data_IF_687476985329
#
_entry.id   IF_687476985329
#
_cell.length_a   1.000
_cell.length_b   1.000
_cell.length_c   1.000
_cell.angle_alpha   90.00
_cell.angle_beta   90.00
_cell.angle_gamma   90.00
#
_symmetry.space_group_name_H-M   'P 1'
#
loop_
_entity.id
_entity.type
_entity.pdbx_description
1 polymer ?
#
# COMPACT_ATOMS: atom_id res chain seq x y z
N UNK A 1 -47.98 31.60 -21.01
CA UNK A 1 -47.10 31.59 -20.19
C UNK A 1 -47.30 30.11 -20.33
N UNK A 2 -47.57 28.88 -20.90
CA UNK A 2 -47.82 27.24 -21.15
C UNK A 2 -46.71 26.90 -21.60
N UNK A 3 -45.60 27.33 -22.51
CA UNK A 3 -44.37 26.50 -23.10
C UNK A 3 -42.87 26.54 -22.40
N UNK A 4 -42.81 27.34 -21.33
CA UNK A 4 -41.54 27.27 -20.54
C UNK A 4 -41.48 25.78 -19.68
N UNK A 5 -42.71 25.48 -19.26
CA UNK A 5 -42.68 24.12 -18.40
C UNK A 5 -42.10 22.80 -19.28
N UNK A 6 -42.58 22.92 -20.64
CA UNK A 6 -42.13 22.15 -21.43
C UNK A 6 -40.53 22.09 -22.08
N UNK A 7 -39.98 23.20 -22.23
CA UNK A 7 -38.57 23.33 -22.07
C UNK A 7 -38.25 23.16 -21.12
N UNK A 8 -38.15 23.44 -19.38
CA UNK A 8 -37.85 22.96 -18.92
C UNK A 8 -37.85 21.29 -18.12
N UNK A 9 -38.79 20.87 -18.48
CA UNK A 9 -39.03 19.26 -18.68
C UNK A 9 -37.98 18.67 -19.62
N UNK A 10 -37.94 19.15 -20.58
CA UNK A 10 -36.70 18.43 -21.74
C UNK A 10 -35.53 18.73 -21.43
N UNK A 11 -35.23 20.00 -21.32
CA UNK A 11 -33.74 20.24 -20.48
C UNK A 11 -33.46 19.09 -19.34
N UNK A 12 -34.36 18.61 -18.01
CA UNK A 12 -34.16 17.82 -17.40
C UNK A 12 -34.13 16.86 -17.57
N UNK A 13 -35.09 16.26 -18.79
CA UNK A 13 -34.67 14.56 -19.01
C UNK A 13 -33.53 14.98 -19.97
N UNK A 14 -33.12 15.57 -20.58
CA UNK A 14 -31.61 15.71 -21.48
C UNK A 14 -30.81 15.39 -20.10
N UNK A 15 -30.93 16.27 -19.05
CA UNK A 15 -29.78 16.07 -18.17
C UNK A 15 -29.60 14.72 -17.53
N UNK A 16 -31.12 14.24 -16.97
CA UNK A 16 -30.45 12.78 -16.61
C UNK A 16 -30.41 11.79 -17.56
N UNK A 17 -30.86 11.56 -18.91
CA UNK A 17 -30.12 10.80 -19.93
C UNK A 17 -28.55 10.62 -20.14
N UNK A 18 -28.25 12.00 -19.76
CA UNK A 18 -26.45 12.43 -20.34
C UNK A 18 -25.71 12.18 -18.80
N UNK A 19 -26.36 12.17 -18.02
CA UNK A 19 -25.61 11.54 -16.38
C UNK A 19 -26.19 10.08 -15.97
N UNK A 20 -26.82 9.17 -17.07
CA UNK A 20 -26.67 7.87 -17.53
C UNK A 20 -25.78 7.23 -18.25
N UNK A 21 -25.29 8.30 -19.31
CA UNK A 21 -24.56 8.04 -20.48
C UNK A 21 -22.65 8.28 -19.30
N UNK A 22 -22.55 8.26 -18.24
CA UNK A 22 -21.49 8.18 -17.76
C UNK A 22 -20.87 7.51 -16.91
N UNK A 23 -21.79 6.61 -16.45
CA UNK A 23 -21.73 5.05 -15.52
C UNK A 23 -20.60 4.49 -15.73
N UNK A 24 -20.66 4.21 -17.02
CA UNK A 24 -19.33 3.40 -17.86
C UNK A 24 -18.14 3.54 -18.39
N UNK A 25 -17.38 4.81 -17.35
CA UNK A 25 -16.22 4.90 -17.50
C UNK A 25 -14.94 3.72 -17.05
N UNK A 26 -14.76 2.40 -18.02
CA UNK A 26 -14.32 1.51 -18.04
C UNK A 26 -13.30 1.57 -16.84
N UNK A 27 -13.20 0.59 -15.48
CA UNK A 27 -12.16 0.15 -14.96
C UNK A 27 -11.50 -0.73 -15.76
N UNK A 28 -10.30 0.40 -16.85
CA UNK A 28 -9.71 -0.54 -17.68
C UNK A 28 -8.01 -0.11 -17.14
N UNK A 29 -7.69 0.42 -15.86
CA UNK A 29 -6.26 1.03 -15.14
C UNK A 29 -6.05 -0.41 -14.50
N UNK A 30 -6.65 -1.48 -14.55
CA UNK A 30 -6.04 -2.98 -13.91
C UNK A 30 -5.20 -3.46 -15.10
N UNK A 31 -3.80 -2.92 -15.89
CA UNK A 31 -3.08 -3.23 -16.62
C UNK A 31 -2.45 -1.99 -17.94
N UNK A 32 -1.02 -1.52 -16.99
CA UNK A 32 -0.15 -1.04 -17.92
C UNK A 32 0.60 -0.11 -16.86
N UNK A 33 1.37 -1.06 -16.19
CA UNK A 33 2.61 -0.56 -15.44
C UNK A 33 3.83 -1.15 -16.15
N UNK A 34 3.84 -1.48 -17.32
CA UNK A 34 4.83 -1.86 -17.98
C UNK A 34 5.83 -0.70 -18.08
N UNK A 35 6.83 -0.58 -17.29
CA UNK A 35 7.78 0.17 -17.49
C UNK A 35 9.11 -0.31 -17.06
N UNK A 36 9.59 -0.98 -18.27
CA UNK A 36 11.17 -1.83 -18.37
C UNK A 36 12.12 -0.86 -18.48
N UNK A 37 12.42 -0.84 -17.77
CA UNK A 37 13.64 0.06 -17.69
C UNK A 37 14.78 -1.24 -18.11
N UNK A 38 15.76 -0.82 -18.74
CA UNK A 38 16.56 -2.23 -19.92
C UNK A 38 17.65 -2.18 -18.69
N UNK A 39 17.45 -3.93 -18.28
CA UNK A 39 18.77 -4.26 -17.64
C UNK A 39 20.56 -3.51 -17.58
N UNK A 40 20.78 -2.99 -15.82
CA UNK A 40 22.16 -3.32 -15.59
C UNK A 40 21.80 -4.87 -15.33
N UNK A 41 23.08 -5.18 -16.19
CA UNK A 41 23.23 -6.72 -15.52
C UNK A 41 24.30 -6.70 -13.87
N UNK A 42 23.97 -7.40 -13.04
CA UNK A 42 23.95 -7.25 -11.35
C UNK A 42 23.62 -7.85 -10.32
N UNK A 43 23.42 -9.58 -9.99
CA UNK A 43 22.83 -10.44 -8.88
C UNK A 43 20.89 -10.27 -9.60
N UNK A 44 21.00 -11.40 -9.61
CA UNK A 44 18.90 -11.70 -9.27
C UNK A 44 18.85 -11.29 -8.32
N UNK A 45 18.01 -10.08 -8.42
CA UNK A 45 16.75 -9.05 -7.37
C UNK A 45 15.98 -10.81 -6.90
N UNK A 46 16.21 -10.84 -5.78
CA UNK A 46 15.55 -11.76 -4.92
C UNK A 46 14.35 -11.36 -4.14
N UNK A 47 14.38 -9.59 -4.26
CA UNK A 47 13.57 -8.87 -3.78
C UNK A 47 12.89 -8.23 -4.48
N UNK A 48 11.52 -7.87 -4.48
CA UNK A 48 10.85 -7.56 -5.11
C UNK A 48 10.37 -5.77 -4.44
N UNK A 49 10.64 -4.80 -4.49
CA UNK A 49 10.07 -3.63 -4.43
C UNK A 49 9.41 -2.80 -5.15
N UNK A 50 8.51 -2.16 -4.72
CA UNK A 50 7.37 -1.29 -5.21
C UNK A 50 7.41 -0.01 -4.47
N UNK A 51 7.29 0.92 -5.22
CA UNK A 51 7.24 2.03 -4.74
C UNK A 51 6.55 3.31 -5.04
N UNK A 52 5.89 3.91 -4.12
CA UNK A 52 4.68 5.25 -4.66
C UNK A 52 5.35 6.27 -5.43
N UNK A 53 4.54 6.67 -6.30
CA UNK A 53 4.79 7.40 -7.59
C UNK A 53 5.10 8.81 -7.40
N UNK A 54 4.38 9.40 -6.02
CA UNK A 54 4.27 10.76 -5.72
C UNK A 54 5.37 11.25 -4.78
N UNK A 55 5.65 10.26 -3.70
CA UNK A 55 6.62 10.18 -2.94
C UNK A 55 8.21 9.60 -2.93
N UNK A 56 8.34 8.71 -4.01
CA UNK A 56 9.68 8.25 -3.88
C UNK A 56 9.34 6.92 -3.17
N UNK A 57 8.91 6.52 -1.65
CA UNK A 57 8.94 5.88 -0.78
C UNK A 57 8.50 4.46 -0.94
N UNK A 58 9.04 3.41 -0.26
CA UNK A 58 8.59 2.02 -0.29
C UNK A 58 7.28 2.06 0.07
N UNK A 59 6.67 1.61 -0.97
CA UNK A 59 5.10 0.90 -0.71
C UNK A 59 4.89 -0.71 -0.70
N UNK A 60 5.92 -1.40 -1.00
CA UNK A 60 5.85 -2.97 -0.79
C UNK A 60 7.01 -3.30 -1.07
N UNK A 61 7.79 -4.23 -0.51
CA UNK A 61 8.73 -4.89 0.57
C UNK A 61 8.35 -6.97 -0.07
N UNK A 62 9.14 -7.44 -0.38
CA UNK A 62 8.81 -8.89 -0.70
C UNK A 62 9.59 -9.93 -1.45
N UNK A 63 10.26 -10.83 -0.64
CA UNK A 63 10.98 -11.61 -1.48
C UNK A 63 10.08 -12.28 -2.58
N UNK A 64 10.89 -12.88 -3.66
CA UNK A 64 10.43 -13.28 -4.81
C UNK A 64 9.49 -15.06 -4.19
N UNK A 65 8.92 -15.68 -5.07
CA UNK A 65 8.39 -16.92 -4.22
C UNK A 65 9.38 -18.04 -4.14
N UNK A 66 9.04 -18.87 -2.98
CA UNK A 66 10.73 -19.33 -2.53
C UNK A 66 11.69 -18.87 -1.34
N UNK A 67 11.39 -17.52 -1.74
CA UNK A 67 13.08 -16.46 -1.12
C UNK A 67 12.34 -16.34 -0.12
N UNK A 68 13.60 -15.51 0.76
CA UNK A 68 13.28 -14.51 2.00
C UNK A 68 14.31 -13.67 2.25
N UNK A 69 13.67 -12.57 2.84
CA UNK A 69 14.63 -11.34 3.01
C UNK A 69 14.95 -11.52 4.44
N UNK A 70 15.91 -12.12 4.75
CA UNK A 70 17.06 -12.08 5.22
C UNK A 70 17.59 -10.72 5.88
N UNK A 71 17.06 -10.21 7.44
CA UNK A 71 17.52 -9.64 8.57
C UNK A 71 17.97 -10.47 9.53
N UNK A 72 19.13 -10.60 9.97
CA UNK A 72 19.29 -11.45 11.00
C UNK A 72 18.70 -11.44 12.31
N UNK A 73 18.35 -10.24 13.18
CA UNK A 73 18.06 -9.61 14.05
C UNK A 73 16.68 -10.21 14.07
N UNK A 74 15.86 -9.90 13.21
CA UNK A 74 14.88 -10.80 12.96
C UNK A 74 14.59 -12.14 12.72
N UNK A 75 15.93 -12.84 12.72
CA UNK A 75 15.92 -14.05 12.25
C UNK A 75 16.23 -15.02 14.16
N UNK A 76 16.70 -14.06 15.07
CA UNK A 76 17.17 -14.64 16.02
C UNK A 76 15.84 -14.95 17.09
N UNK A 77 16.58 -16.95 17.34
CA UNK A 77 15.73 -17.40 18.17
C UNK A 77 15.37 -17.10 19.63
N UNK A 78 16.25 -16.02 20.12
CA UNK A 78 15.75 -15.63 21.44
C UNK A 78 14.70 -14.24 21.45
N UNK A 79 14.23 -13.94 20.11
CA UNK A 79 13.89 -12.56 19.94
C UNK A 79 11.77 -13.46 20.18
N UNK A 80 11.31 -12.78 20.72
CA UNK A 80 9.48 -13.20 20.49
C UNK A 80 9.08 -12.18 19.02
N UNK A 81 7.76 -12.66 18.96
CA UNK A 81 7.28 -12.41 17.59
C UNK A 81 7.19 -10.74 17.33
N UNK A 82 6.80 -9.62 18.01
CA UNK A 82 6.86 -8.14 18.02
C UNK A 82 8.50 -8.09 17.78
N UNK A 83 9.41 -8.49 18.89
CA UNK A 83 10.99 -7.83 18.38
C UNK A 83 11.24 -8.68 17.08
N UNK A 84 10.95 -9.75 16.21
CA UNK A 84 11.32 -9.99 14.97
C UNK A 84 10.67 -8.94 14.38
N UNK A 85 9.45 -8.78 13.81
CA UNK A 85 9.07 -7.63 13.40
C UNK A 85 9.53 -6.69 13.70
N UNK A 86 9.89 -6.00 14.87
CA UNK A 86 10.32 -4.28 14.31
C UNK A 86 11.69 -4.56 14.47
N UNK A 87 12.47 -5.70 14.36
CA UNK A 87 14.00 -5.59 14.03
C UNK A 87 13.61 -6.09 12.52
N UNK A 88 12.80 -6.54 11.75
CA UNK A 88 12.39 -6.22 10.02
C UNK A 88 12.00 -5.11 9.83
N UNK A 89 11.61 -4.10 10.78
CA UNK A 89 10.92 -2.85 10.23
C UNK A 89 12.32 -2.06 10.42
N UNK A 90 13.34 -2.32 11.22
CA UNK A 90 13.81 -1.55 11.76
C UNK A 90 15.13 -1.31 10.46
N UNK A 91 15.02 -2.44 9.76
CA UNK A 91 16.09 -2.79 8.64
C UNK A 91 15.33 -1.55 7.57
N UNK A 92 14.42 -1.59 7.25
CA UNK A 92 13.36 -1.04 5.82
C UNK A 92 12.91 0.18 6.08
N UNK A 93 12.64 0.91 7.78
CA UNK A 93 11.58 2.01 7.92
C UNK A 93 11.84 2.89 7.01
N UNK A 94 13.17 3.61 7.15
CA UNK A 94 13.44 4.55 6.63
C UNK A 94 12.77 4.89 4.35
N UNK A 95 12.89 3.91 4.20
CA UNK A 95 12.58 3.41 3.26
C UNK A 95 10.85 3.59 2.77
N UNK A 96 10.24 3.09 3.77
CA UNK A 96 9.06 3.55 3.83
C UNK A 96 8.43 5.14 4.66
N UNK A 97 9.56 5.20 4.54
CA UNK A 97 9.11 6.61 5.51
C UNK A 97 8.87 6.94 6.62
N UNK A 98 9.59 6.29 7.47
CA UNK A 98 9.06 6.02 9.02
C UNK A 98 10.71 6.48 9.73
N UNK A 99 10.88 7.20 10.88
CA UNK A 99 12.02 7.32 11.16
C UNK A 99 12.34 6.84 12.63
N UNK A 100 11.62 6.52 13.26
CA UNK A 100 11.60 5.63 14.51
C UNK A 100 10.23 4.53 14.38
N UNK A 101 10.93 3.15 14.33
CA UNK A 101 9.29 2.19 14.42
C UNK A 101 9.05 2.15 16.12
N UNK A 102 9.32 3.18 16.79
CA UNK A 102 8.98 2.41 18.13
C UNK A 102 8.28 4.12 18.79
N UNK A 103 8.62 4.74 18.19
CA UNK A 103 7.82 6.27 18.50
C UNK A 103 6.74 6.60 17.39
N UNK A 104 6.97 6.18 16.29
CA UNK A 104 5.80 6.72 15.16
C UNK A 104 4.64 5.14 14.66
N UNK A 105 5.38 3.83 14.84
CA UNK A 105 4.22 2.87 15.51
C UNK A 105 3.55 2.26 16.26
N UNK A 106 2.74 1.81 16.03
CA UNK A 106 1.98 1.25 17.34
C UNK A 106 1.57 -0.10 16.64
N UNK A 107 2.30 -1.43 17.51
CA UNK A 107 1.22 -2.84 17.27
C UNK A 107 -0.17 -2.53 17.80
N UNK A 108 -0.93 -3.38 16.73
CA UNK A 108 -2.26 -3.38 16.59
C UNK A 108 -2.87 -5.02 16.99
N UNK A 109 -1.79 -5.72 16.43
CA UNK A 109 -1.94 -7.16 15.93
C UNK A 109 -1.38 -8.05 15.92
N UNK A 110 -0.47 -9.79 16.19
CA UNK A 110 -0.40 -10.36 15.84
C UNK A 110 -1.05 -11.71 15.62
N UNK A 111 -0.78 -12.54 14.19
CA UNK A 111 -1.56 -13.51 14.39
C UNK A 111 -0.19 -14.70 13.28
N UNK A 112 -0.84 -15.79 13.73
CA UNK A 112 -0.09 -16.79 12.63
C UNK A 112 -0.64 -17.44 11.87
N UNK A 113 0.00 -17.50 10.56
CA UNK A 113 -0.64 -17.89 9.30
C UNK A 113 0.17 -18.97 8.83
N UNK A 114 -0.08 -20.41 8.75
CA UNK A 114 0.52 -21.16 8.85
C UNK A 114 2.58 -21.35 9.63
N UNK A 115 3.42 -21.46 8.90
CA UNK A 115 4.73 -21.05 9.40
C UNK A 115 5.41 -19.51 9.55
N UNK A 116 4.20 -18.67 9.22
CA UNK A 116 4.43 -17.39 8.73
C UNK A 116 3.74 -16.50 9.98
N UNK A 117 3.97 -15.60 10.56
CA UNK A 117 3.71 -14.65 11.85
C UNK A 117 3.35 -13.38 10.68
N UNK A 118 2.53 -12.79 11.07
CA UNK A 118 1.83 -11.61 10.88
C UNK A 118 1.25 -10.43 11.77
N UNK A 119 2.26 -9.67 11.66
CA UNK A 119 2.33 -8.07 12.69
C UNK A 119 1.52 -6.97 11.81
N UNK A 120 0.70 -6.52 12.33
CA UNK A 120 -0.03 -5.09 11.69
C UNK A 120 0.22 -4.10 12.83
N UNK A 121 1.07 -3.33 12.42
CA UNK A 121 1.35 -2.19 12.89
C UNK A 121 0.23 -0.62 12.36
N UNK A 122 -0.24 0.28 12.99
CA UNK A 122 -0.91 1.18 12.88
C UNK A 122 0.17 2.26 12.94
N UNK A 123 0.74 3.34 12.21
CA UNK A 123 1.67 4.77 12.34
C UNK A 123 0.58 5.67 13.04
N UNK A 124 1.32 6.08 13.89
CA UNK A 124 1.10 7.36 14.98
C UNK A 124 1.99 8.45 14.80
N UNK A 125 1.64 10.12 14.66
CA UNK A 125 2.37 11.33 14.35
C UNK A 125 2.24 11.88 15.96
N UNK A 126 2.57 12.12 16.32
CA UNK A 126 2.84 12.52 17.71
C UNK A 126 1.91 11.76 18.56
N UNK A 127 1.82 10.21 18.65
CA UNK A 127 0.75 9.67 19.22
C UNK A 127 -0.82 9.58 18.87
N UNK A 128 -0.92 10.73 17.69
CA UNK A 128 -2.41 10.30 17.05
C UNK A 128 -2.18 9.68 15.98
N UNK A 129 -2.95 8.35 15.82
CA UNK A 129 -3.43 7.35 14.40
C UNK A 129 -3.11 8.49 13.05
N UNK A 130 -2.24 8.12 12.42
CA UNK A 130 -2.78 8.29 10.92
C UNK A 130 -3.77 7.67 10.03
N UNK A 131 -4.53 8.35 9.58
CA UNK A 131 -5.44 7.51 8.98
C UNK A 131 -4.67 7.33 7.41
N UNK A 132 -5.32 6.17 7.47
CA UNK A 132 -4.53 5.05 6.28
C UNK A 132 -3.33 4.53 6.51
N UNK A 133 -2.33 5.18 7.25
CA UNK A 133 -0.68 4.68 7.15
C UNK A 133 -0.91 3.35 7.96
N UNK A 134 -0.50 2.17 7.53
CA UNK A 134 -0.48 0.89 8.05
C UNK A 134 0.70 0.18 7.91
N UNK A 135 1.40 -0.67 8.32
CA UNK A 135 2.13 -1.58 7.45
C UNK A 135 2.15 -2.90 8.65
N UNK A 136 2.42 -3.71 7.25
CA UNK A 136 2.14 -5.18 7.88
C UNK A 136 3.62 -5.96 7.29
N UNK A 137 4.02 -6.87 8.27
CA UNK A 137 5.01 -7.34 8.42
C UNK A 137 4.83 -9.13 8.38
#
# INVERSE_FOLDING_TARGET
>A
MKNKSHLLQTIVAILVVFSLLFTNIQSALAGQGQSAAPNAAGKEETVRRDYHPETGKLAFLGAQPGGEIAVDDATNPSFGPSERAESMLAAYASEFGIRSVRDELKQKDIRQSGDREITRYQQVYQGIPVMGGELVV
#
